data_IF_126789959432
#
_entry.id   IF_126789959432
#
_cell.length_a   1.000
_cell.length_b   1.000
_cell.length_c   1.000
_cell.angle_alpha   90.00
_cell.angle_beta   90.00
_cell.angle_gamma   90.00
#
_symmetry.space_group_name_H-M   'P 1'
#
loop_
_entity.id
_entity.type
_entity.pdbx_description
1 polymer ?
#
# COMPACT_ATOMS: atom_id res chain seq x y z
N UNK A 1 -11.55 -6.89 1.27
CA UNK A 1 -12.78 -5.75 1.43
C UNK A 1 -13.06 -5.85 2.73
N UNK A 2 -13.40 -6.36 3.79
CA UNK A 2 -13.46 -6.00 5.35
C UNK A 2 -11.88 -5.19 5.70
N UNK A 3 -11.13 -6.04 5.35
CA UNK A 3 -9.34 -5.09 5.82
C UNK A 3 -9.62 -3.81 5.54
N UNK A 4 -10.11 -3.77 4.14
CA UNK A 4 -10.16 -2.06 3.34
C UNK A 4 -11.25 -0.87 3.95
N UNK A 5 -12.33 -1.44 4.18
CA UNK A 5 -13.44 -1.00 4.83
C UNK A 5 -12.97 -0.42 6.56
N UNK A 6 -12.29 -1.61 7.26
CA UNK A 6 -11.31 -1.12 8.38
C UNK A 6 -10.40 -0.07 8.69
N UNK A 7 -9.96 -0.16 7.53
CA UNK A 7 -8.55 0.54 7.27
C UNK A 7 -9.40 2.42 7.21
N UNK A 8 -10.12 1.97 6.08
CA UNK A 8 -10.80 3.49 5.58
C UNK A 8 -11.23 4.21 6.72
N UNK A 9 -12.66 3.03 7.63
CA UNK A 9 -12.87 3.63 8.98
C UNK A 9 -11.96 3.94 9.91
N UNK A 10 -11.01 3.20 10.12
CA UNK A 10 -9.63 3.79 11.24
C UNK A 10 -9.56 5.33 10.41
N UNK A 11 -8.99 5.53 9.39
CA UNK A 11 -8.17 7.23 8.69
C UNK A 11 -10.08 7.57 8.93
N UNK A 12 -10.63 7.39 8.76
CA UNK A 12 -12.22 8.45 9.02
C UNK A 12 -12.19 9.16 10.60
N UNK A 13 -11.95 7.80 11.36
CA UNK A 13 -12.22 7.85 13.18
C UNK A 13 -10.92 8.44 13.63
N UNK A 14 -9.76 8.51 13.03
CA UNK A 14 -8.78 9.64 13.40
C UNK A 14 -8.39 10.53 12.89
N UNK A 15 -9.17 11.63 12.42
CA UNK A 15 -8.76 12.52 12.22
C UNK A 15 -8.19 13.79 13.58
N UNK A 16 -6.97 14.19 12.77
CA UNK A 16 -6.28 14.84 13.34
C UNK A 16 -5.12 14.06 14.80
N UNK A 17 -4.33 13.90 15.08
CA UNK A 17 -3.63 14.27 15.97
C UNK A 17 -1.82 14.63 14.92
N UNK A 18 -2.10 15.78 14.93
CA UNK A 18 -0.46 16.68 14.95
C UNK A 18 -0.31 17.38 16.48
N UNK A 19 0.66 16.56 17.25
CA UNK A 19 1.29 17.13 17.92
C UNK A 19 2.11 18.19 17.50
N UNK A 20 2.28 19.34 17.73
CA UNK A 20 3.35 20.78 17.43
C UNK A 20 4.47 20.05 17.42
N UNK A 21 5.65 20.64 16.03
CA UNK A 21 6.75 19.66 16.24
C UNK A 21 7.86 19.74 17.86
N UNK A 22 7.85 18.33 17.94
CA UNK A 22 8.47 18.25 19.78
C UNK A 22 10.07 18.78 18.91
N UNK A 23 10.81 19.67 19.39
CA UNK A 23 11.89 20.21 19.59
C UNK A 23 13.20 19.39 20.11
N UNK A 24 13.47 18.02 19.66
CA UNK A 24 14.33 17.28 20.40
C UNK A 24 14.41 16.35 19.95
N UNK A 25 16.03 15.37 19.90
CA UNK A 25 16.37 14.50 18.58
C UNK A 25 15.25 13.58 19.79
N UNK A 26 15.27 12.69 18.47
CA UNK A 26 14.33 11.35 18.90
C UNK A 26 15.60 10.31 19.79
N UNK A 27 14.73 9.53 20.64
CA UNK A 27 15.39 9.04 21.64
C UNK A 27 15.64 7.44 20.85
N UNK A 28 17.17 7.10 21.35
CA UNK A 28 17.66 5.58 20.41
C UNK A 28 16.58 4.79 20.87
N UNK A 29 15.45 4.76 22.39
CA UNK A 29 14.23 3.93 22.32
C UNK A 29 13.16 4.51 21.18
N UNK A 30 13.41 5.27 21.27
CA UNK A 30 11.63 5.75 20.15
C UNK A 30 12.09 5.22 18.41
N UNK A 31 13.74 5.35 18.21
CA UNK A 31 13.78 4.75 16.52
C UNK A 31 13.77 3.07 17.02
N UNK A 32 14.11 2.52 18.07
CA UNK A 32 14.17 0.68 17.81
C UNK A 32 12.74 0.56 18.29
N UNK A 33 11.53 1.45 18.78
CA UNK A 33 10.20 1.50 18.83
C UNK A 33 10.00 1.08 17.06
N UNK A 34 10.58 2.17 16.74
CA UNK A 34 10.23 1.96 15.19
C UNK A 34 9.98 1.32 14.36
N UNK A 35 11.30 0.82 14.09
CA UNK A 35 12.20 -0.09 13.75
C UNK A 35 10.87 -1.29 13.70
N UNK A 36 10.98 -1.92 15.09
CA UNK A 36 10.00 -2.61 15.91
C UNK A 36 8.58 -2.86 15.10
N UNK A 37 7.81 -1.50 15.48
CA UNK A 37 6.91 -1.10 14.78
C UNK A 37 6.84 -1.33 12.91
N UNK A 38 7.51 -0.13 12.94
CA UNK A 38 7.09 -0.30 10.91
C UNK A 38 7.95 -1.71 10.16
N UNK A 39 8.95 -1.65 10.90
CA UNK A 39 9.88 -2.94 10.06
C UNK A 39 9.09 -4.17 10.25
N UNK A 40 8.47 -4.75 11.56
CA UNK A 40 7.62 -6.11 11.84
C UNK A 40 6.27 -6.03 11.38
N UNK A 41 5.47 -5.19 12.35
CA UNK A 41 4.07 -4.52 12.22
C UNK A 41 3.53 -4.21 11.10
N UNK A 42 4.08 -3.02 10.52
CA UNK A 42 3.61 -2.95 8.85
C UNK A 42 4.28 -3.62 8.25
N UNK A 43 5.53 -3.92 8.00
CA UNK A 43 6.11 -4.90 6.60
C UNK A 43 5.22 -6.35 6.52
N UNK A 44 4.77 -7.18 7.77
CA UNK A 44 3.84 -8.35 7.80
C UNK A 44 2.55 -7.75 7.43
N UNK A 45 2.00 -6.45 7.73
CA UNK A 45 0.63 -5.54 7.26
C UNK A 45 1.16 -5.85 5.84
N UNK A 46 2.04 -4.93 5.41
CA UNK A 46 2.31 -4.54 3.85
C UNK A 46 2.31 -6.00 2.80
N UNK A 47 3.05 -6.97 3.19
CA UNK A 47 2.80 -8.14 2.69
C UNK A 47 1.67 -9.26 2.18
N UNK A 48 0.88 -9.04 3.40
CA UNK A 48 -0.35 -9.78 3.34
C UNK A 48 -1.56 -8.76 2.80
N UNK A 49 -1.76 -7.63 3.37
CA UNK A 49 -3.04 -6.68 2.84
C UNK A 49 -2.43 -6.11 1.59
N UNK A 50 -1.59 -5.04 1.84
CA UNK A 50 -1.13 -4.03 1.05
C UNK A 50 -1.31 -2.78 1.09
N UNK A 51 -3.18 -2.58 0.80
CA UNK A 51 -3.82 -1.26 0.91
C UNK A 51 -3.46 0.08 1.85
N UNK A 52 -3.14 1.38 1.72
CA UNK A 52 -2.65 2.40 2.66
C UNK A 52 -1.48 1.94 3.27
N UNK A 53 -0.49 1.08 3.03
CA UNK A 53 0.62 0.58 4.02
C UNK A 53 1.27 1.96 3.97
N UNK A 54 1.03 2.93 2.76
CA UNK A 54 2.30 4.51 2.72
C UNK A 54 1.74 5.00 3.94
N UNK A 55 0.56 5.33 3.90
CA UNK A 55 -0.33 6.16 4.91
C UNK A 55 -0.35 5.48 6.21
N UNK A 56 -0.31 4.72 6.52
CA UNK A 56 0.05 3.72 8.01
C UNK A 56 1.40 3.87 8.40
N UNK A 57 2.57 4.03 7.39
CA UNK A 57 4.22 4.33 7.82
C UNK A 57 4.15 5.79 7.89
N UNK A 58 3.37 6.74 7.36
CA UNK A 58 3.78 7.77 7.48
C UNK A 58 2.77 8.61 8.91
N UNK A 59 1.77 7.96 9.24
CA UNK A 59 0.98 7.90 10.33
C UNK A 59 2.25 7.49 12.06
N UNK A 60 2.30 5.94 11.57
CA UNK A 60 3.82 5.85 12.58
C UNK A 60 4.65 6.51 12.66
N UNK A 61 5.31 6.85 11.64
CA UNK A 61 6.70 7.73 11.85
C UNK A 61 6.44 8.83 12.34
N UNK A 62 5.39 9.60 12.44
CA UNK A 62 4.94 10.68 12.54
C UNK A 62 4.80 10.71 13.97
N UNK A 63 4.12 9.86 14.58
CA UNK A 63 3.56 9.47 15.75
C UNK A 63 4.68 8.81 16.46
N UNK A 64 5.85 8.02 15.88
CA UNK A 64 7.14 7.34 17.10
C UNK A 64 8.60 8.35 17.25
N UNK A 65 8.53 8.60 15.59
CA UNK A 65 9.64 9.38 15.57
C UNK A 65 9.80 11.25 15.69
N UNK A 66 8.28 11.60 15.80
CA UNK A 66 7.92 13.03 15.83
C UNK A 66 8.35 14.04 14.47
N UNK A 67 8.70 13.41 13.06
CA UNK A 67 8.78 13.56 11.90
C UNK A 67 7.39 14.72 11.16
N UNK A 68 7.84 15.73 10.67
CA UNK A 68 6.93 16.21 10.04
C UNK A 68 6.68 15.57 8.76
N UNK A 69 5.18 15.46 8.19
CA UNK A 69 4.66 15.07 7.59
C UNK A 69 5.22 14.79 6.31
N UNK A 70 6.15 15.72 6.21
CA UNK A 70 6.65 15.40 4.55
C UNK A 70 8.27 14.67 4.73
N UNK A 71 8.91 14.94 5.67
CA UNK A 71 10.14 14.05 6.19
C UNK A 71 9.20 12.44 6.19
N UNK A 72 8.51 12.29 7.16
CA UNK A 72 7.55 11.13 7.49
C UNK A 72 7.54 9.98 6.22
N UNK A 73 6.47 11.12 5.02
CA UNK A 73 6.08 10.82 3.59
C UNK A 73 7.06 10.42 2.81
N UNK A 74 8.48 11.12 2.74
CA UNK A 74 9.70 10.95 2.05
C UNK A 74 10.47 9.55 2.32
N UNK A 75 10.68 9.40 4.35
CA UNK A 75 10.83 8.18 4.90
C UNK A 75 10.35 7.16 4.66
N UNK A 76 8.93 7.03 4.50
CA UNK A 76 7.67 6.35 4.22
C UNK A 76 7.67 5.31 2.75
N UNK A 77 7.99 6.03 1.51
CA UNK A 77 8.57 5.67 0.56
C UNK A 77 10.07 4.80 0.62
N UNK A 78 11.04 5.01 1.75
CA UNK A 78 12.00 4.25 1.75
C UNK A 78 11.74 3.08 2.21
N UNK A 79 11.34 3.22 3.04
CA UNK A 79 10.39 1.82 4.00
C UNK A 79 10.28 1.07 2.64
N UNK A 80 9.21 1.30 1.88
CA UNK A 80 8.16 0.57 1.30
C UNK A 80 9.51 0.19 0.27
N UNK A 81 9.96 0.79 -0.25
CA UNK A 81 10.69 -0.08 -1.08
C UNK A 81 11.74 -0.93 -0.68
N UNK A 82 12.32 -1.01 0.83
CA UNK A 82 12.93 -1.82 0.97
C UNK A 82 12.18 -3.03 1.45
N UNK A 83 10.95 -3.15 1.83
CA UNK A 83 9.64 -3.97 1.85
C UNK A 83 10.07 -4.94 0.85
N UNK A 84 9.68 -4.26 -0.25
CA UNK A 84 9.55 -4.71 -1.54
C UNK A 84 10.93 -5.25 -1.88
N UNK A 85 11.93 -5.23 -1.60
CA UNK A 85 13.21 -5.25 -2.06
C UNK A 85 13.46 -6.73 -1.07
N UNK A 86 13.06 -6.95 0.22
CA UNK A 86 13.10 -8.39 0.82
C UNK A 86 12.21 -9.13 0.84
N UNK A 87 10.82 -8.69 -0.06
CA UNK A 87 10.28 -9.92 -0.79
C UNK A 87 10.63 -10.12 -2.36
N UNK A 88 11.35 -9.35 -2.59
CA UNK A 88 11.90 -9.95 -3.92
C UNK A 88 13.07 -10.82 -3.66
N UNK A 89 13.59 -10.64 -2.49
CA UNK A 89 15.24 -11.31 -2.33
C UNK A 89 14.02 -12.72 -1.52
N UNK A 90 13.28 -12.70 -0.78
CA UNK A 90 12.79 -14.01 -0.34
C UNK A 90 12.20 -14.51 -1.62
N UNK A 91 11.40 -14.23 -3.23
CA UNK A 91 10.66 -14.89 -3.60
C UNK A 91 11.97 -15.35 -4.87
N UNK A 92 13.43 -14.53 -4.88
CA UNK A 92 14.41 -15.12 -5.96
C UNK A 92 15.17 -16.07 -4.82
N UNK A 93 15.27 -16.41 -3.36
CA UNK A 93 15.53 -17.57 -2.71
C UNK A 93 14.77 -18.52 -3.02
N UNK A 94 13.42 -18.89 -3.25
CA UNK A 94 12.60 -19.71 -3.78
C UNK A 94 11.86 -19.77 -5.31
N UNK A 95 13.24 -19.63 -6.27
CA UNK A 95 13.05 -19.81 -7.25
C UNK A 95 11.95 -19.24 -8.06
N UNK A 96 11.04 -18.48 -7.53
CA UNK A 96 9.71 -18.09 -8.22
C UNK A 96 9.72 -16.69 -8.81
N UNK A 97 11.20 -16.78 -8.91
CA UNK A 97 11.11 -14.72 -9.77
C UNK A 97 11.29 -15.06 -11.38
N UNK A 98 10.57 -14.56 -12.29
CA UNK A 98 10.90 -14.24 -13.40
C UNK A 98 11.46 -13.31 -13.71
N UNK A 99 13.01 -13.80 -13.98
CA UNK A 99 13.46 -12.57 -14.04
C UNK A 99 13.82 -11.76 -15.28
N UNK A 100 13.21 -12.35 -16.48
CA UNK A 100 13.15 -11.33 -17.80
C UNK A 100 11.92 -10.34 -17.59
N UNK A 101 11.08 -10.87 -17.00
CA UNK A 101 9.70 -10.05 -16.59
C UNK A 101 9.63 -9.22 -15.62
N UNK A 102 10.51 -9.05 -14.67
CA UNK A 102 11.07 -8.68 -13.54
C UNK A 102 11.74 -7.20 -14.15
N UNK A 103 12.80 -7.94 -14.99
CA UNK A 103 14.04 -6.34 -15.74
C UNK A 103 13.20 -5.64 -16.19
N UNK A 104 12.15 -6.38 -17.65
CA UNK A 104 10.85 -5.57 -18.45
C UNK A 104 10.30 -4.36 -17.39
N UNK A 105 9.76 -4.62 -16.39
CA UNK A 105 9.10 -4.26 -15.51
C UNK A 105 9.62 -3.29 -14.64
N UNK A 106 11.12 -3.13 -14.55
CA UNK A 106 11.74 -2.28 -13.74
C UNK A 106 11.95 -1.37 -15.05
N UNK A 107 12.26 -1.78 -15.98
CA UNK A 107 12.47 -0.65 -17.49
C UNK A 107 11.40 0.25 -17.37
N UNK A 108 9.99 -0.55 -17.87
CA UNK A 108 8.75 0.32 -17.75
C UNK A 108 8.39 1.36 -16.66
N UNK A 109 8.90 0.69 -15.31
CA UNK A 109 8.60 1.15 -14.26
C UNK A 109 9.40 2.43 -13.96
N UNK A 110 10.65 2.41 -14.35
CA UNK A 110 11.73 3.11 -14.28
C UNK A 110 11.25 4.86 -15.01
N UNK A 111 11.16 4.41 -16.62
CA UNK A 111 11.06 5.07 -17.42
C UNK A 111 9.45 6.05 -17.15
N UNK A 112 8.34 4.89 -16.85
CA UNK A 112 6.72 5.43 -16.71
C UNK A 112 7.02 6.62 -15.69
N UNK A 113 7.56 6.41 -14.26
CA UNK A 113 7.77 6.85 -13.22
C UNK A 113 8.86 8.29 -13.15
N UNK A 114 9.82 8.33 -13.81
CA UNK A 114 10.49 9.76 -14.40
C UNK A 114 10.34 10.14 -15.02
N UNK A 115 9.62 9.85 -16.39
CA UNK A 115 8.67 10.42 -17.23
C UNK A 115 7.53 11.59 -16.23
N UNK A 116 6.58 10.86 -15.60
CA UNK A 116 5.37 11.06 -14.94
C UNK A 116 5.81 12.13 -13.72
N UNK A 117 6.93 12.10 -12.97
CA UNK A 117 7.35 12.83 -12.35
C UNK A 117 7.83 14.12 -12.97
N UNK A 118 8.55 13.80 -14.04
CA UNK A 118 8.96 15.03 -14.91
C UNK A 118 8.10 16.23 -15.25
N UNK A 119 6.83 15.53 -15.77
CA UNK A 119 5.41 16.34 -16.45
C UNK A 119 5.20 16.71 -15.69
N UNK A 120 4.91 16.15 -14.05
CA UNK A 120 4.36 16.33 -13.27
C UNK A 120 4.56 18.02 -12.53
N UNK A 121 6.06 18.22 -12.38
CA UNK A 121 6.65 18.84 -11.90
C UNK A 121 6.64 20.33 -12.96
N UNK A 122 6.66 20.24 -14.35
CA UNK A 122 6.13 20.65 -15.20
C UNK A 122 4.97 21.62 -15.20
N UNK A 123 3.83 21.01 -15.66
CA UNK A 123 2.43 21.02 -15.90
C UNK A 123 1.95 21.42 -14.92
N UNK A 124 2.64 21.32 -13.64
CA UNK A 124 1.56 21.61 -11.72
C UNK A 124 0.72 21.12 -11.63
N UNK A 125 -0.07 21.36 -10.22
CA UNK A 125 -0.99 21.02 -9.81
C UNK A 125 -1.87 20.39 -10.61
N UNK A 126 -2.61 21.04 -11.69
CA UNK A 126 -3.72 20.78 -12.25
C UNK A 126 -3.28 19.61 -13.09
N UNK A 127 -3.01 19.49 -13.76
CA UNK A 127 -2.54 18.38 -14.27
C UNK A 127 -2.45 17.04 -13.82
N UNK A 128 -1.76 17.16 -12.72
CA UNK A 128 -1.19 15.93 -11.69
C UNK A 128 -2.74 15.19 -10.76
N UNK A 129 -3.78 16.56 -11.01
CA UNK A 129 -5.31 15.85 -10.52
C UNK A 129 -6.10 15.61 -11.67
N UNK A 130 -6.22 16.08 -12.84
CA UNK A 130 -6.75 15.57 -13.77
C UNK A 130 -5.89 13.88 -14.27
N UNK A 131 -4.80 13.81 -13.91
CA UNK A 131 -4.32 12.52 -14.32
C UNK A 131 -4.66 11.24 -12.68
N UNK A 132 -4.72 12.30 -12.04
CA UNK A 132 -4.88 11.31 -10.57
C UNK A 132 -6.60 10.83 -10.92
N UNK A 133 -7.77 11.92 -11.14
CA UNK A 133 -8.87 11.27 -11.27
C UNK A 133 -9.26 10.44 -12.32
N UNK A 134 -8.52 10.87 -13.50
CA UNK A 134 -8.25 9.50 -14.57
C UNK A 134 -8.28 8.01 -14.58
N UNK A 135 -7.28 8.31 -13.46
CA UNK A 135 -6.57 6.92 -13.00
C UNK A 135 -7.63 6.17 -11.85
N UNK A 136 -8.36 7.19 -11.02
CA UNK A 136 -9.32 6.38 -10.10
C UNK A 136 -10.38 6.04 -10.71
N UNK A 137 -10.88 6.36 -11.55
CA UNK A 137 -12.28 6.40 -12.41
C UNK A 137 -11.88 5.37 -13.53
N UNK A 138 -10.70 4.73 -13.96
CA UNK A 138 -10.55 3.46 -14.60
C UNK A 138 -10.24 2.58 -13.77
N UNK A 139 -9.73 2.98 -12.24
CA UNK A 139 -9.63 2.00 -11.65
C UNK A 139 -11.27 1.07 -10.66
N UNK A 140 -11.80 2.02 -10.38
CA UNK A 140 -12.89 2.24 -10.09
C UNK A 140 -13.97 1.18 -10.98
N UNK A 141 -13.52 1.71 -12.44
CA UNK A 141 -14.51 0.87 -13.51
C UNK A 141 -13.99 -0.63 -13.41
N UNK A 142 -12.41 -1.01 -13.65
CA UNK A 142 -12.04 -2.03 -13.55
C UNK A 142 -12.11 -2.57 -12.31
N UNK A 143 -12.05 -2.44 -11.25
CA UNK A 143 -12.50 -3.32 -9.98
C UNK A 143 -14.26 -3.71 -10.01
N UNK A 144 -15.11 -2.62 -11.03
CA UNK A 144 -16.51 -3.08 -11.06
C UNK A 144 -16.18 -3.87 -11.82
N UNK A 145 -15.81 -4.08 -13.12
CA UNK A 145 -15.87 -5.21 -14.26
C UNK A 145 -15.17 -6.57 -13.70
N UNK A 146 -14.08 -7.06 -12.42
CA UNK A 146 -14.17 -7.81 -12.11
C UNK A 146 -15.35 -8.41 -11.50
N UNK A 147 -15.25 -7.74 -10.25
CA UNK A 147 -16.63 -8.22 -9.54
C UNK A 147 -17.51 -8.64 -9.69
N UNK A 148 -18.10 -7.72 -10.76
CA UNK A 148 -19.56 -8.03 -11.46
C UNK A 148 -19.79 -9.81 -11.87
N UNK A 149 -18.74 -10.13 -13.20
CA UNK A 149 -18.77 -11.48 -12.81
C UNK A 149 -18.60 -12.17 -12.00
N UNK A 150 -17.47 -11.85 -10.58
CA UNK A 150 -17.38 -13.07 -9.56
C UNK A 150 -18.90 -13.29 -8.84
N UNK A 151 -19.69 -11.95 -8.19
CA UNK A 151 -20.95 -12.04 -7.79
C UNK A 151 -21.69 -13.26 -8.52
N UNK A 152 -22.14 -12.97 -9.70
CA UNK A 152 -22.86 -14.11 -10.58
C UNK A 152 -22.06 -15.12 -10.78
N UNK A 153 -20.99 -15.60 -10.67
CA UNK A 153 -20.12 -16.73 -10.02
C UNK A 153 -20.57 -17.71 -8.83
N UNK A 154 -20.66 -16.36 -7.73
CA UNK A 154 -20.65 -17.27 -6.19
C UNK A 154 -22.46 -17.93 -6.36
N UNK A 155 -23.33 -16.49 -6.83
CA UNK A 155 -24.91 -16.74 -6.77
C UNK A 155 -25.58 -18.35 -7.52
N UNK A 156 -24.38 -18.78 -8.21
CA UNK A 156 -24.55 -20.03 -8.53
C UNK A 156 -24.11 -21.43 -8.03
N UNK A 157 -23.26 -21.82 -6.94
CA UNK A 157 -23.22 -22.56 -6.40
C UNK A 157 -24.59 -22.47 -5.23
N UNK A 158 -25.27 -23.57 -5.75
CA UNK A 158 -26.19 -24.07 -5.22
C UNK A 158 -25.70 -25.28 -4.21
N UNK A 159 -26.10 -25.27 -2.92
CA UNK A 159 -25.66 -26.26 -1.59
C UNK A 159 -25.42 -27.53 -2.40
N UNK A 160 -24.64 -28.34 -2.39
CA UNK A 160 -24.66 -29.85 -2.69
C UNK A 160 -26.08 -30.51 -1.96
N UNK A 161 -26.70 -31.30 -2.28
CA UNK A 161 -28.24 -31.94 -2.26
C UNK A 161 -27.75 -32.72 -0.68
N UNK A 162 -28.34 -32.68 -0.09
CA UNK A 162 -28.27 -33.17 1.08
C UNK A 162 -28.34 -34.83 1.08
N UNK A 163 -27.19 -35.50 1.16
CA UNK A 163 -27.01 -36.72 0.91
C UNK A 163 -28.05 -37.71 1.90
N UNK A 164 -28.86 -38.34 1.04
CA UNK A 164 -30.10 -39.08 1.58
C UNK A 164 -29.46 -40.47 2.44
N UNK A 165 -28.13 -40.66 2.20
CA UNK A 165 -27.90 -42.24 2.91
C UNK A 165 -27.23 -41.56 3.96
N UNK A 166 -27.63 -40.89 4.68
CA UNK A 166 -27.36 -40.89 5.94
C UNK A 166 -27.52 -40.57 7.06
N UNK A 167 -28.99 -41.11 7.04
CA UNK A 167 -29.98 -41.42 8.15
C UNK A 167 -30.17 -43.54 7.79
#
# INVERSE_FOLDING_TARGET
MVVLLGVAAFVILRPAFGPAPATGPATRRQILAAIGLAGLGIGFYDGLIGPGTGTFLVLALTAALHLDLVTASATAKIVNCCTNAGALATFAWQGAVLWQLAALMAVFNLAGGTLGAHTALKQGSGFVRIVLLTVVFALVGNMAYEQWPAWFRGARRTPPPADPAAR
#
